data_IF_513163649708
#
_entry.id   IF_513163649708
#
_cell.length_a   1.000
_cell.length_b   1.000
_cell.length_c   1.000
_cell.angle_alpha   90.00
_cell.angle_beta   90.00
_cell.angle_gamma   90.00
#
_symmetry.space_group_name_H-M   'P 1'
#
loop_
_entity.id
_entity.type
_entity.pdbx_description
1 polymer ?
#
# COMPACT_ATOMS: atom_id res chain seq x y z
N UNK A 1 11.33 -17.14 19.74
CA UNK A 1 10.66 -17.03 18.38
C UNK A 1 9.36 -16.40 18.79
N UNK A 2 9.66 -15.02 18.71
CA UNK A 2 9.11 -14.01 19.24
C UNK A 2 9.15 -12.59 18.72
N UNK A 3 9.72 -12.38 17.81
CA UNK A 3 9.75 -10.59 17.08
C UNK A 3 9.27 -10.83 15.97
N UNK A 4 10.04 -11.70 15.54
CA UNK A 4 9.72 -11.60 13.89
C UNK A 4 7.98 -12.22 13.43
N UNK A 5 7.49 -12.21 13.96
CA UNK A 5 5.69 -12.20 13.89
C UNK A 5 5.21 -10.68 13.94
N UNK A 6 5.96 -9.47 14.42
CA UNK A 6 5.11 -8.34 14.82
C UNK A 6 5.74 -7.35 13.82
N UNK A 7 6.47 -7.68 12.50
CA UNK A 7 6.98 -7.29 11.55
C UNK A 7 5.73 -6.78 10.27
N UNK A 8 4.44 -7.42 10.49
CA UNK A 8 3.56 -7.71 9.50
C UNK A 8 2.15 -6.03 9.70
N UNK A 9 2.93 -5.53 11.22
CA UNK A 9 1.67 -4.58 11.33
C UNK A 9 1.75 -2.98 11.43
N UNK A 10 3.15 -3.01 10.98
CA UNK A 10 3.70 -1.36 11.25
C UNK A 10 2.53 -0.46 9.87
N UNK A 11 2.25 -0.94 9.02
CA UNK A 11 1.23 -0.22 8.22
C UNK A 11 -0.23 0.32 8.74
N UNK A 12 -0.69 -1.30 10.32
CA UNK A 12 -1.78 -0.51 10.77
C UNK A 12 -1.30 -0.25 12.07
N UNK A 13 0.13 0.66 12.36
CA UNK A 13 0.12 1.34 13.33
C UNK A 13 0.05 2.58 13.07
N UNK A 14 0.33 2.72 11.50
CA UNK A 14 0.32 3.89 10.80
C UNK A 14 -1.19 4.68 10.37
N UNK A 15 -1.81 3.40 10.28
CA UNK A 15 -3.53 3.66 9.73
C UNK A 15 -4.24 3.81 11.21
N UNK A 16 -3.68 3.12 12.60
CA UNK A 16 -4.31 3.66 13.71
C UNK A 16 -4.32 5.08 14.07
N UNK A 17 -3.25 5.25 13.84
CA UNK A 17 -2.90 7.05 14.05
C UNK A 17 -3.79 7.64 13.33
N UNK A 18 -3.79 7.14 12.31
CA UNK A 18 -4.30 8.44 11.19
C UNK A 18 -5.60 7.76 11.78
N UNK A 19 -6.72 6.80 11.85
CA UNK A 19 -7.55 6.78 12.48
C UNK A 19 -7.98 7.21 13.97
N UNK A 20 -7.54 7.46 14.47
CA UNK A 20 -7.23 7.94 16.09
C UNK A 20 -7.27 10.10 15.70
N UNK A 21 -6.98 10.25 14.46
CA UNK A 21 -6.85 11.25 14.27
C UNK A 21 -8.50 11.71 13.59
N UNK A 22 -9.00 11.00 13.03
CA UNK A 22 -10.10 10.83 12.32
C UNK A 22 -11.26 10.94 13.52
N UNK A 23 -10.89 9.87 14.36
CA UNK A 23 -12.10 9.66 15.26
C UNK A 23 -12.62 10.46 16.17
N UNK A 24 -11.19 11.64 16.23
CA UNK A 24 -11.61 12.46 16.96
C UNK A 24 -12.40 13.87 17.10
N UNK A 25 -12.95 14.03 15.63
CA UNK A 25 -13.70 15.21 15.10
C UNK A 25 -15.11 14.70 14.26
N UNK A 26 -15.97 13.30 14.31
CA UNK A 26 -16.79 12.59 13.32
C UNK A 26 -17.73 12.47 14.37
N UNK A 27 -19.34 13.05 13.66
CA UNK A 27 -20.39 12.65 14.01
C UNK A 27 -20.90 10.91 14.19
N UNK A 28 -21.42 10.17 14.95
CA UNK A 28 -21.10 8.96 15.09
C UNK A 28 -22.25 7.90 13.84
N UNK A 29 -22.53 8.47 12.80
CA UNK A 29 -23.90 8.54 12.27
C UNK A 29 -23.65 8.05 10.49
N UNK A 30 -22.35 7.99 10.47
CA UNK A 30 -21.75 7.62 9.03
C UNK A 30 -20.81 6.92 9.26
N UNK A 31 -20.38 5.77 9.11
CA UNK A 31 -19.36 4.68 8.85
C UNK A 31 -18.09 5.14 7.99
N UNK A 32 -17.32 5.33 8.46
CA UNK A 32 -16.13 6.13 7.90
C UNK A 32 -15.66 4.73 7.11
N UNK A 33 -14.94 4.73 6.15
CA UNK A 33 -14.55 3.62 5.08
C UNK A 33 -12.74 3.58 4.90
N UNK A 34 -12.34 2.67 5.20
CA UNK A 34 -11.24 2.84 4.28
C UNK A 34 -10.48 1.94 2.92
N UNK A 35 -10.50 2.28 2.30
CA UNK A 35 -9.91 1.89 1.04
C UNK A 35 -9.04 1.00 0.63
N UNK A 36 -8.31 -0.08 0.07
CA UNK A 36 -7.04 -0.67 -0.12
C UNK A 36 -7.29 -0.95 -1.76
N UNK A 37 -6.19 -0.51 -2.55
CA UNK A 37 -6.44 -1.13 -3.72
C UNK A 37 -4.92 -2.11 -4.00
N UNK A 38 -5.35 -2.99 -3.84
CA UNK A 38 -3.88 -3.86 -3.96
C UNK A 38 -4.15 -5.29 -4.94
N UNK A 39 -3.40 -6.45 -4.88
CA UNK A 39 -3.49 -7.86 -5.37
C UNK A 39 -4.77 -7.99 -4.55
N UNK A 40 -5.31 -9.10 -4.87
CA UNK A 40 -5.93 -10.61 -4.21
C UNK A 40 -5.37 -11.38 -4.25
N UNK A 41 -4.79 -12.07 -3.29
CA UNK A 41 -4.79 -13.25 -2.80
C UNK A 41 -5.40 -14.28 -2.36
N UNK A 42 -5.79 -15.37 -3.40
CA UNK A 42 -6.78 -16.15 -3.09
C UNK A 42 -6.85 -17.13 -1.88
N UNK A 43 -5.78 -16.81 -1.23
CA UNK A 43 -5.10 -17.81 0.39
C UNK A 43 -5.82 -17.18 1.10
N UNK A 44 -5.90 -15.39 1.11
CA UNK A 44 -6.06 -14.56 2.25
C UNK A 44 -5.45 -14.57 3.70
N UNK A 45 -3.58 -14.62 2.77
CA UNK A 45 -2.88 -14.17 3.16
C UNK A 45 -1.76 -13.56 3.04
N UNK A 46 -2.49 -12.58 2.33
CA UNK A 46 -1.84 -10.89 1.82
C UNK A 46 -2.98 -10.39 1.18
N UNK A 47 -2.84 -8.86 0.90
CA UNK A 47 -3.42 -8.63 -0.29
C UNK A 47 -4.96 -7.62 0.16
N UNK A 48 -5.42 -7.41 -0.91
CA UNK A 48 -6.64 -6.91 -0.50
C UNK A 48 -7.61 -7.64 0.61
N UNK A 49 -7.48 -8.77 1.05
CA UNK A 49 -8.37 -9.92 1.90
C UNK A 49 -8.14 -9.30 3.42
N UNK A 50 -5.95 -9.13 3.29
CA UNK A 50 -5.70 -9.08 4.77
C UNK A 50 -5.41 -7.37 5.08
N UNK A 51 -5.72 -6.71 4.28
CA UNK A 51 -6.27 -5.18 4.28
C UNK A 51 -7.47 -4.99 4.79
N UNK A 52 -8.45 -5.52 4.34
CA UNK A 52 -9.94 -5.86 4.95
C UNK A 52 -10.02 -5.79 6.13
N UNK A 53 -9.44 -7.11 6.44
CA UNK A 53 -9.21 -7.53 8.15
C UNK A 53 -8.73 -6.28 8.80
N UNK A 54 -7.80 -5.61 8.72
CA UNK A 54 -7.10 -5.08 9.66
C UNK A 54 -8.03 -3.83 9.33
N UNK A 55 -8.47 -3.51 8.51
CA UNK A 55 -9.54 -2.20 8.52
C UNK A 55 -10.55 -2.72 9.39
N UNK A 56 -11.34 -3.55 9.50
CA UNK A 56 -12.48 -4.25 10.66
C UNK A 56 -11.81 -4.23 11.52
N UNK A 57 -10.65 -4.66 11.91
CA UNK A 57 -10.17 -4.92 13.40
C UNK A 57 -9.97 -3.23 13.80
N UNK A 58 -9.98 -2.23 13.20
CA UNK A 58 -9.79 -0.97 13.63
C UNK A 58 -11.00 -0.43 13.40
N UNK A 59 -12.42 -0.61 13.37
CA UNK A 59 -13.71 0.12 13.33
C UNK A 59 -14.03 0.42 12.09
N UNK A 60 -12.79 0.36 11.12
CA UNK A 60 -13.60 1.18 9.82
C UNK A 60 -14.49 -0.03 9.16
N UNK A 61 -15.48 0.88 8.19
CA UNK A 61 -16.00 0.08 6.97
C UNK A 61 -15.17 -0.29 5.86
N UNK A 62 -14.64 -1.59 5.65
CA UNK A 62 -13.57 -2.18 4.69
C UNK A 62 -14.17 -1.51 3.24
N UNK A 63 -13.38 -1.01 2.32
CA UNK A 63 -13.50 -1.23 1.23
C UNK A 63 -11.87 -1.59 0.17
N UNK A 64 -12.33 -2.61 -0.59
CA UNK A 64 -11.25 -3.10 -1.92
C UNK A 64 -11.51 -2.45 -3.26
N UNK A 65 -10.62 -2.37 -4.05
CA UNK A 65 -10.20 -2.28 -5.33
C UNK A 65 -9.46 -3.38 -5.73
N UNK A 66 -9.46 -4.59 -6.30
CA UNK A 66 -8.71 -5.29 -7.09
C UNK A 66 -7.55 -4.55 -7.95
N UNK A 67 -6.65 -4.87 -7.69
CA UNK A 67 -5.62 -4.13 -9.09
C UNK A 67 -4.62 -5.27 -10.27
N UNK A 68 -4.83 -6.66 -9.17
CA UNK A 68 -4.07 -7.86 -9.69
C UNK A 68 -4.71 -9.11 -9.21
N UNK A 69 -5.24 -10.30 -10.02
CA UNK A 69 -5.48 -11.13 -9.63
C UNK A 69 -4.37 -12.41 -9.50
N UNK A 70 -3.57 -12.90 -8.01
CA UNK A 70 -2.93 -14.13 -8.23
C UNK A 70 -3.37 -14.97 -8.26
N UNK A 71 -2.50 -16.14 -8.62
CA UNK A 71 -2.89 -17.54 -8.67
C UNK A 71 -1.78 -17.60 -7.56
N UNK A 72 -1.96 -18.41 -6.13
CA UNK A 72 -0.92 -18.30 -5.20
C UNK A 72 -1.56 -19.56 -4.11
N UNK A 73 -1.23 -20.17 -3.73
CA UNK A 73 -1.26 -20.47 -2.44
C UNK A 73 -0.37 -20.19 -1.40
N UNK A 74 -0.59 -20.49 0.01
CA UNK A 74 0.43 -20.59 1.55
C UNK A 74 1.76 -20.01 1.14
N UNK A 75 2.37 -21.22 0.00
CA UNK A 75 3.67 -21.44 -0.25
C UNK A 75 4.37 -20.58 -1.44
N UNK A 76 3.56 -20.71 -2.66
CA UNK A 76 4.40 -19.97 -3.86
C UNK A 76 3.12 -19.19 -4.74
N UNK A 77 3.75 -18.35 -5.57
CA UNK A 77 3.31 -17.37 -6.69
C UNK A 77 3.22 -18.10 -7.61
N UNK A 78 2.25 -18.65 -8.44
CA UNK A 78 2.87 -19.59 -9.47
C UNK A 78 1.79 -18.27 -10.49
N UNK A 79 1.64 -17.11 -10.71
CA UNK A 79 1.04 -16.15 -11.72
C UNK A 79 0.30 -15.29 -11.21
N UNK A 80 0.54 -14.45 -11.69
CA UNK A 80 -0.31 -12.91 -11.85
C UNK A 80 -1.18 -12.56 -13.04
N UNK A 81 -1.97 -11.94 -13.05
CA UNK A 81 -3.07 -11.40 -13.44
C UNK A 81 -3.42 -9.75 -13.40
N UNK A 82 -2.98 -9.34 -14.10
CA UNK A 82 -3.12 -7.58 -13.62
C UNK A 82 -4.85 -7.51 -14.07
N UNK A 83 -5.32 -6.58 -13.45
CA UNK A 83 -6.95 -6.22 -13.98
C UNK A 83 -6.65 -4.90 -14.83
N UNK A 84 -7.47 -4.87 -15.68
CA UNK A 84 -6.98 -3.79 -16.71
C UNK A 84 -7.32 -2.03 -16.13
N UNK A 85 -6.59 -1.65 -16.11
CA UNK A 85 -6.24 -0.03 -15.29
C UNK A 85 -7.09 0.83 -15.54
N UNK A 86 -8.13 0.56 -16.49
CA UNK A 86 -9.56 1.44 -16.73
C UNK A 86 -10.76 0.75 -15.57
N UNK A 87 -10.38 -0.71 -15.24
CA UNK A 87 -11.15 -0.74 -14.69
C UNK A 87 -11.41 -0.92 -12.83
N UNK A 88 -9.60 -0.76 -12.97
CA UNK A 88 -9.02 -0.29 -12.07
C UNK A 88 -9.99 0.95 -11.20
N UNK A 89 -9.64 1.77 -12.21
CA UNK A 89 -10.05 3.00 -12.00
C UNK A 89 -11.59 3.60 -12.11
N UNK A 90 -12.52 2.85 -12.63
CA UNK A 90 -13.72 2.39 -12.68
C UNK A 90 -14.37 1.93 -11.26
N UNK A 91 -13.46 1.14 -11.06
CA UNK A 91 -13.71 0.49 -9.61
C UNK A 91 -13.85 1.47 -8.62
N UNK A 92 -12.53 2.15 -8.21
CA UNK A 92 -11.81 3.29 -7.69
C UNK A 92 -13.05 4.57 -7.24
N UNK A 93 -13.85 4.67 -8.44
CA UNK A 93 -14.25 5.84 -8.73
C UNK A 93 -15.70 5.42 -8.51
N UNK A 94 -16.26 4.48 -8.44
CA UNK A 94 -17.79 4.29 -7.82
C UNK A 94 -17.70 3.91 -6.08
N UNK A 95 -16.72 3.31 -5.69
CA UNK A 95 -16.37 3.34 -4.24
C UNK A 95 -16.20 5.07 -3.60
N UNK A 96 -15.35 5.74 -4.48
CA UNK A 96 -14.99 7.04 -3.69
C UNK A 96 -16.59 7.87 -4.32
N UNK A 97 -17.58 7.72 -5.09
CA UNK A 97 -18.70 8.40 -5.40
C UNK A 97 -19.77 7.80 -3.99
N UNK A 98 -19.96 6.43 -3.55
CA UNK A 98 -20.34 5.83 -2.59
C UNK A 98 -19.98 6.37 -0.84
N UNK A 99 -19.05 6.40 -1.15
CA UNK A 99 -18.43 6.19 0.27
C UNK A 99 -17.66 7.01 0.96
N UNK A 100 -17.73 7.35 2.35
CA UNK A 100 -17.11 8.51 3.03
C UNK A 100 -15.62 7.77 3.34
N UNK A 101 -14.76 7.88 2.00
CA UNK A 101 -13.13 7.42 2.26
C UNK A 101 -12.57 8.02 3.20
N UNK A 102 -12.12 7.85 4.25
CA UNK A 102 -11.48 8.42 5.27
C UNK A 102 -9.64 8.36 5.13
N UNK A 103 -8.95 7.27 5.02
CA UNK A 103 -8.18 6.46 4.09
C UNK A 103 -7.46 5.65 3.03
N UNK A 104 -6.90 5.56 2.35
CA UNK A 104 -6.43 4.84 0.89
C UNK A 104 -5.07 4.02 1.43
N UNK A 105 -5.14 2.58 1.78
CA UNK A 105 -3.75 1.70 1.34
C UNK A 105 -3.67 1.43 -0.57
N UNK A 106 -2.56 1.68 -0.89
CA UNK A 106 -2.04 0.67 -2.16
C UNK A 106 -1.01 0.14 -1.23
N UNK A 107 -1.24 -1.25 -2.39
CA UNK A 107 -0.92 -2.21 -2.59
C UNK A 107 -0.05 -2.98 -3.95
N UNK A 108 0.31 -4.31 -3.76
CA UNK A 108 0.27 -4.83 -5.17
C UNK A 108 -0.33 -4.34 -6.59
N UNK A 109 0.32 -3.59 -7.32
CA UNK A 109 -0.75 -3.14 -8.49
C UNK A 109 0.17 -4.07 -9.54
N UNK A 110 0.96 -4.59 -9.71
CA UNK A 110 1.15 -5.52 -10.81
C UNK A 110 2.08 -4.71 -12.21
N UNK A 111 1.63 -4.11 -12.58
CA UNK A 111 1.47 -3.26 -13.99
C UNK A 111 2.11 -1.63 -13.74
N UNK A 112 2.77 -0.99 -14.78
CA UNK A 112 2.91 0.42 -14.81
C UNK A 112 2.08 1.08 -15.14
N UNK A 113 0.84 0.76 -15.91
CA UNK A 113 -0.40 1.35 -15.99
C UNK A 113 -1.15 1.47 -14.98
N UNK A 114 -1.45 0.28 -14.09
CA UNK A 114 -2.35 0.33 -12.98
C UNK A 114 -1.44 1.45 -11.97
N UNK A 115 -0.38 1.42 -11.96
CA UNK A 115 0.86 2.12 -11.16
C UNK A 115 0.42 3.65 -11.60
N UNK A 116 0.01 4.05 -12.80
CA UNK A 116 -0.28 5.40 -13.68
C UNK A 116 -1.55 5.80 -13.13
N UNK A 117 -2.69 4.77 -13.12
CA UNK A 117 -4.05 4.56 -13.19
C UNK A 117 -4.33 5.12 -11.37
N UNK A 118 -3.37 4.41 -11.01
CA UNK A 118 -3.96 4.61 -9.18
C UNK A 118 -3.32 6.20 -8.76
N UNK A 119 -2.07 6.50 -9.74
CA UNK A 119 -1.38 7.77 -9.30
C UNK A 119 -2.38 8.80 -9.99
N UNK A 120 -2.84 8.83 -10.86
CA UNK A 120 -4.00 9.67 -11.97
C UNK A 120 -4.98 9.74 -10.86
N UNK A 121 -5.61 8.70 -10.18
CA UNK A 121 -6.51 8.31 -9.31
C UNK A 121 -6.84 9.64 -8.30
N UNK A 122 -5.31 9.18 -7.46
CA UNK A 122 -5.17 9.62 -6.08
C UNK A 122 -5.07 11.17 -6.24
N UNK A 123 -4.50 11.96 -7.00
CA UNK A 123 -4.02 13.28 -7.97
C UNK A 123 -5.46 14.03 -7.33
N UNK A 124 -6.81 13.28 -7.41
CA UNK A 124 -7.82 13.82 -7.07
C UNK A 124 -8.50 13.85 -5.66
N UNK A 125 -7.40 13.31 -5.05
CA UNK A 125 -7.94 13.06 -3.43
C UNK A 125 -6.84 13.37 -2.52
N UNK A 126 -5.80 14.17 -2.76
CA UNK A 126 -4.84 14.68 -2.34
C UNK A 126 -5.17 15.56 -0.61
N UNK A 127 -6.31 15.56 -0.48
CA UNK A 127 -7.20 15.57 1.25
C UNK A 127 -7.61 14.64 2.05
N UNK A 128 -7.21 13.02 1.34
CA UNK A 128 -7.45 12.02 1.88
C UNK A 128 -5.78 11.66 2.75
N UNK A 129 -5.86 10.93 4.05
CA UNK A 129 -4.43 10.16 3.94
C UNK A 129 -3.99 8.86 2.93
N UNK A 130 -3.06 8.38 2.32
CA UNK A 130 -2.62 7.89 1.45
C UNK A 130 -1.56 6.92 2.20
N UNK A 131 -1.85 5.64 2.52
CA UNK A 131 -0.72 4.71 2.40
C UNK A 131 -0.01 4.14 1.49
N UNK A 132 1.03 4.08 0.67
CA UNK A 132 1.84 3.59 -0.12
C UNK A 132 2.43 1.98 0.61
N UNK A 133 2.49 1.01 0.30
CA UNK A 133 2.52 -0.14 0.37
C UNK A 133 3.57 -0.33 -1.13
N UNK A 134 4.99 -0.36 -1.45
CA UNK A 134 5.37 -0.40 -2.40
C UNK A 134 6.08 -1.95 -2.89
N UNK A 135 5.24 -2.72 -3.11
CA UNK A 135 5.34 -4.17 -3.15
C UNK A 135 5.87 -4.16 -4.15
N UNK A 136 7.04 -5.12 -4.68
CA UNK A 136 7.64 -5.32 -5.30
C UNK A 136 7.84 -7.02 -5.69
N UNK A 137 7.50 -7.76 -4.45
CA UNK A 137 7.71 -9.18 -4.72
C UNK A 137 7.17 -9.80 -3.55
N UNK A 138 6.60 -10.69 -3.80
CA UNK A 138 5.88 -11.77 -3.09
C UNK A 138 6.92 -12.15 -2.32
N UNK A 139 6.22 -12.63 -0.79
CA UNK A 139 7.02 -13.86 0.17
C UNK A 139 8.07 -14.57 -0.09
N UNK A 140 7.72 -15.13 -1.52
CA UNK A 140 8.56 -16.42 -1.90
C UNK A 140 9.21 -15.83 -2.73
N UNK A 141 9.26 -14.54 -2.91
CA UNK A 141 10.56 -13.95 -4.12
C UNK A 141 9.90 -13.44 -5.46
N UNK A 142 8.53 -13.98 -5.79
CA UNK A 142 8.21 -14.35 -7.17
C UNK A 142 7.73 -12.16 -7.12
N UNK A 143 7.81 -12.19 -8.46
CA UNK A 143 7.85 -10.54 -9.06
C UNK A 143 6.06 -9.83 -8.34
N UNK A 144 5.92 -9.21 -8.07
CA UNK A 144 4.42 -8.68 -8.08
C UNK A 144 4.30 -7.41 -8.38
N UNK A 145 5.47 -6.77 -9.28
CA UNK A 145 5.46 -5.31 -10.10
C UNK A 145 6.52 -5.74 -11.61
N UNK A 146 6.38 -5.23 -12.71
CA UNK A 146 6.73 -5.60 -13.84
C UNK A 146 7.80 -4.77 -13.79
N UNK A 147 8.67 -5.20 -15.13
CA UNK A 147 10.16 -4.33 -14.80
C UNK A 147 9.26 -2.76 -15.70
N UNK A 148 9.90 -1.67 -14.93
CA UNK A 148 9.71 -0.35 -15.61
C UNK A 148 8.38 0.24 -15.04
N UNK A 149 7.76 -0.51 -14.31
CA UNK A 149 6.19 0.00 -13.18
C UNK A 149 7.39 0.68 -12.18
N UNK A 150 8.52 0.30 -11.46
CA UNK A 150 9.40 1.07 -10.22
C UNK A 150 9.41 2.69 -11.15
N UNK A 151 9.69 3.06 -11.77
CA UNK A 151 10.03 4.24 -12.58
C UNK A 151 8.36 5.01 -12.44
N UNK A 152 7.41 4.62 -12.85
CA UNK A 152 5.96 5.06 -12.14
C UNK A 152 5.64 5.55 -10.62
N UNK A 153 6.31 4.39 -10.10
CA UNK A 153 6.03 4.08 -8.40
C UNK A 153 6.82 5.35 -7.79
N UNK A 154 8.21 5.49 -8.49
CA UNK A 154 9.04 6.57 -7.70
C UNK A 154 8.89 8.00 -8.03
N UNK A 155 8.11 7.96 -9.58
CA UNK A 155 8.01 9.32 -10.15
C UNK A 155 6.55 9.99 -10.15
N UNK A 156 5.38 8.69 -9.48
CA UNK A 156 4.14 9.50 -9.88
C UNK A 156 3.50 8.88 -8.52
N UNK A 157 3.65 8.26 -7.86
CA UNK A 157 2.53 7.21 -6.52
C UNK A 157 3.04 7.63 -5.28
N UNK A 158 4.68 7.20 -5.27
CA UNK A 158 4.95 7.67 -3.84
C UNK A 158 5.05 9.31 -3.86
N UNK A 159 5.71 9.96 -4.61
CA UNK A 159 5.47 11.64 -4.11
C UNK A 159 4.12 11.98 -3.75
N UNK A 160 2.98 11.41 -3.76
CA UNK A 160 1.53 11.16 -3.31
C UNK A 160 1.12 10.75 -2.12
N UNK A 161 2.26 9.45 -1.75
CA UNK A 161 2.13 9.42 -0.47
C UNK A 161 2.21 9.96 0.91
N UNK A 162 1.36 10.07 1.64
CA UNK A 162 1.48 10.38 3.07
C UNK A 162 2.32 9.57 3.64
N UNK A 163 2.29 8.36 3.62
CA UNK A 163 3.37 7.83 4.06
C UNK A 163 3.73 6.32 3.42
N UNK A 164 5.17 6.02 2.97
CA UNK A 164 5.70 4.85 2.20
C UNK A 164 5.71 3.71 2.80
N UNK A 165 5.77 2.30 3.05
CA UNK A 165 5.92 1.73 4.05
C UNK A 165 6.96 0.26 3.10
N UNK A 166 8.26 0.89 2.80
CA UNK A 166 9.05 0.30 2.15
C UNK A 166 9.50 -0.97 3.31
N UNK A 167 9.82 -2.25 3.11
CA UNK A 167 11.25 -3.31 3.51
C UNK A 167 12.11 -3.08 3.30
N UNK A 168 13.49 -3.43 4.14
CA UNK A 168 14.73 -3.16 3.56
C UNK A 168 15.32 -3.29 1.60
N UNK A 169 15.03 -4.71 1.53
CA UNK A 169 15.04 -4.91 -0.08
C UNK A 169 13.93 -3.53 -0.82
N UNK A 170 13.14 -3.06 -0.42
CA UNK A 170 12.27 -2.42 -1.32
C UNK A 170 13.29 -1.08 -1.20
N UNK A 171 13.21 -0.76 -0.07
CA UNK A 171 14.21 0.49 -0.17
C UNK A 171 15.11 0.89 -0.73
N UNK A 172 15.90 -0.17 -0.67
CA UNK A 172 17.19 -0.59 -1.68
C UNK A 172 17.03 0.01 -2.80
N UNK A 173 15.67 -0.49 -2.96
CA UNK A 173 15.59 -0.64 -4.66
C UNK A 173 14.87 0.91 -4.82
N UNK A 174 14.08 1.23 -4.31
CA UNK A 174 13.75 2.79 -4.43
C UNK A 174 14.81 3.74 -4.78
N UNK A 175 15.49 3.35 -3.51
CA UNK A 175 16.39 4.74 -3.21
C UNK A 175 17.69 4.56 -4.25
N UNK A 176 18.34 3.45 -4.75
CA UNK A 176 19.05 3.19 -5.37
C UNK A 176 20.49 2.84 -4.13
N UNK A 177 20.47 3.02 -2.95
CA UNK A 177 21.23 2.53 -1.75
C UNK A 177 21.29 1.60 -1.26
N UNK A 178 22.38 0.73 -1.05
CA UNK A 178 22.53 -0.56 -0.39
C UNK A 178 22.49 -0.41 1.55
N UNK A 179 20.97 -0.86 1.52
CA UNK A 179 20.71 -0.86 3.34
C UNK A 179 21.21 -1.88 3.92
N UNK A 180 22.25 -1.59 4.69
CA UNK A 180 22.64 -3.03 5.69
C UNK A 180 23.52 -2.08 7.10
N UNK A 181 22.85 -1.14 7.22
CA UNK A 181 23.35 -0.34 8.97
C UNK A 181 21.94 0.04 9.40
N UNK A 182 21.94 1.20 10.38
CA UNK A 182 21.09 1.72 11.00
C UNK A 182 21.40 3.45 10.31
N UNK A 183 22.63 3.42 10.03
CA UNK A 183 22.85 4.59 9.12
C UNK A 183 22.57 4.80 7.91
N UNK A 184 22.12 3.37 7.03
CA UNK A 184 21.94 3.24 5.80
C UNK A 184 20.51 3.36 5.82
N UNK A 185 19.95 3.17 7.00
CA UNK A 185 18.16 3.44 7.02
C UNK A 185 17.60 4.46 7.31
N UNK A 186 18.59 5.29 7.71
CA UNK A 186 18.21 6.60 8.40
C UNK A 186 18.25 7.32 6.71
N UNK A 187 19.53 6.83 6.04
CA UNK A 187 19.61 7.40 4.56
C UNK A 187 18.47 7.50 3.60
N UNK A 188 18.08 6.12 3.39
CA UNK A 188 17.12 5.81 3.10
C UNK A 188 15.76 6.05 3.28
N UNK A 189 15.51 7.13 4.51
CA UNK A 189 14.31 7.38 5.05
C UNK A 189 14.44 8.88 4.22
N UNK A 190 15.54 9.89 4.72
CA UNK A 190 15.66 10.87 3.66
C UNK A 190 15.48 10.91 2.50
N UNK A 191 16.01 9.94 1.97
CA UNK A 191 16.09 9.57 0.45
C UNK A 191 14.40 9.30 0.14
N UNK A 192 13.60 8.42 0.43
CA UNK A 192 12.16 8.59 0.27
C UNK A 192 11.75 9.94 0.66
N UNK A 193 12.15 10.68 1.93
CA UNK A 193 11.30 12.00 2.33
C UNK A 193 12.07 13.14 1.16
N UNK A 194 13.14 12.97 -0.05
CA UNK A 194 13.17 13.89 -1.03
C UNK A 194 12.44 13.54 -1.96
N UNK A 195 11.85 12.01 -2.36
CA UNK A 195 10.88 11.55 -3.16
C UNK A 195 9.55 12.10 -3.18
N UNK A 196 9.16 12.82 -2.19
CA UNK A 196 8.09 13.50 -1.79
C UNK A 196 7.12 12.73 -0.85
N UNK A 197 7.66 11.60 -0.40
CA UNK A 197 6.57 10.95 0.84
C UNK A 197 7.05 11.88 1.85
N UNK A 198 5.66 12.00 2.79
CA UNK A 198 5.77 12.89 3.81
C UNK A 198 6.33 11.78 5.41
N UNK A 199 5.89 11.03 5.44
CA UNK A 199 6.39 10.17 6.89
C UNK A 199 6.80 8.90 5.70
N UNK A 200 7.86 8.28 5.78
CA UNK A 200 8.41 7.18 5.12
C UNK A 200 8.86 6.36 6.44
N UNK A 201 8.78 5.10 6.09
CA UNK A 201 8.89 4.06 7.30
C UNK A 201 9.53 2.57 6.81
N UNK A 202 10.53 2.36 7.04
CA UNK A 202 11.62 1.18 6.62
C UNK A 202 11.18 0.00 7.73
N UNK A 203 10.50 -1.10 7.08
CA UNK A 203 10.39 -1.95 7.65
C UNK A 203 11.27 -3.08 7.83
N UNK A 204 11.30 -4.38 8.72
CA UNK A 204 11.92 -4.91 8.74
C UNK A 204 13.65 -4.71 9.00
N UNK A 205 13.61 -3.82 9.79
CA UNK A 205 14.62 -3.55 10.52
C UNK A 205 14.51 -3.38 11.90
N UNK A 206 16.20 -4.22 12.48
CA UNK A 206 15.43 -4.00 13.53
C UNK A 206 16.68 -5.87 13.97
#
# INVERSE_FOLDING_TARGET
MEEAERAPYLHLVVLASLGAQCMREADMSRHRSCLTIAGLDPSGGAGVLVDVAVFRALGFHPACVVAALTVQDTSSVKGVVGVDPGVVKSQAEAVFKDLDVAAVKVGALWSRENVRAVADLLRAHLDIPRVVDPVMKAKGGERLLEEGAVAELTGKLLPLATSATPNVEEASRLTGLEVKSAEDVEEALHSLSRMGVEVPVVKGWM
#
